data_IF_017437139886
#
_entry.id   IF_017437139886
#
_cell.length_a   1.000
_cell.length_b   1.000
_cell.length_c   1.000
_cell.angle_alpha   90.00
_cell.angle_beta   90.00
_cell.angle_gamma   90.00
#
_symmetry.space_group_name_H-M   'P 1'
#
loop_
_entity.id
_entity.type
_entity.pdbx_description
1 polymer ?
#
# COMPACT_ATOMS: atom_id res chain seq x y z
N UNK A 1 -13.04 -16.38 0.53
CA UNK A 1 -13.37 -15.73 -0.66
C UNK A 1 -13.26 -15.96 -2.25
N UNK A 2 -14.00 -16.46 -2.75
CA UNK A 2 -13.57 -17.16 -3.92
C UNK A 2 -13.45 -16.35 -5.32
N UNK A 3 -12.25 -15.49 -5.60
CA UNK A 3 -12.57 -15.03 -6.68
C UNK A 3 -12.73 -15.86 -7.74
N UNK A 4 -13.90 -15.57 -8.27
CA UNK A 4 -15.06 -16.04 -9.58
C UNK A 4 -14.06 -16.13 -10.69
N UNK A 5 -13.26 -17.33 -11.38
CA UNK A 5 -12.66 -17.32 -12.33
C UNK A 5 -13.19 -16.19 -13.51
N UNK A 6 -13.70 -16.09 -13.83
CA UNK A 6 -14.92 -15.16 -15.02
C UNK A 6 -14.04 -13.37 -14.83
N UNK A 7 -14.05 -13.30 -13.36
CA UNK A 7 -13.86 -11.74 -13.29
C UNK A 7 -12.59 -11.35 -13.39
N UNK A 8 -11.37 -11.83 -13.06
CA UNK A 8 -10.25 -11.93 -13.45
C UNK A 8 -10.03 -11.55 -14.47
N UNK A 9 -10.44 -12.29 -15.71
CA UNK A 9 -10.74 -12.03 -16.95
C UNK A 9 -11.10 -10.90 -17.75
N UNK A 10 -12.68 -10.60 -17.25
CA UNK A 10 -12.94 -9.04 -17.36
C UNK A 10 -11.98 -7.67 -16.93
N UNK A 11 -11.43 -8.53 -15.78
CA UNK A 11 -10.51 -6.83 -15.11
C UNK A 11 -9.04 -6.86 -16.57
N UNK A 12 -8.67 -7.68 -16.46
CA UNK A 12 -7.55 -8.15 -17.86
C UNK A 12 -7.83 -7.84 -18.66
N UNK A 13 -9.19 -7.76 -19.72
CA UNK A 13 -9.60 -7.77 -20.74
C UNK A 13 -10.18 -5.63 -20.48
N UNK A 14 -10.70 -5.44 -19.82
CA UNK A 14 -10.47 -3.71 -19.53
C UNK A 14 -9.41 -3.36 -18.90
N UNK A 15 -8.46 -3.80 -18.81
CA UNK A 15 -7.21 -2.82 -18.37
C UNK A 15 -6.59 -3.36 -19.85
N UNK A 16 -6.56 -3.79 -20.89
CA UNK A 16 -5.83 -4.18 -22.13
C UNK A 16 -6.80 -2.93 -22.87
N UNK A 17 -7.89 -2.90 -22.56
CA UNK A 17 -9.11 -1.94 -23.67
C UNK A 17 -8.31 -0.40 -22.80
N UNK A 18 -8.32 0.12 -21.60
CA UNK A 18 -7.84 1.02 -21.48
C UNK A 18 -6.56 1.50 -21.57
N UNK A 19 -5.59 0.48 -22.09
CA UNK A 19 -4.23 0.73 -21.24
C UNK A 19 -3.08 1.17 -20.38
N UNK A 20 -4.17 0.45 -19.27
CA UNK A 20 -3.75 0.09 -17.60
C UNK A 20 -2.35 -0.74 -18.01
N UNK A 21 -1.41 0.09 -17.54
CA UNK A 21 -0.06 -0.63 -17.26
C UNK A 21 0.38 -0.76 -15.69
N UNK A 22 -0.58 -0.44 -14.93
CA UNK A 22 0.06 -0.96 -13.25
C UNK A 22 -1.15 -1.68 -12.59
N UNK A 23 -1.11 -2.64 -12.36
CA UNK A 23 -1.92 -2.89 -11.40
C UNK A 23 -1.31 -3.33 -9.97
N UNK A 24 -2.37 -3.29 -9.33
CA UNK A 24 -2.06 -3.41 -7.40
C UNK A 24 -3.04 -4.14 -6.90
N UNK A 25 -1.91 -5.12 -6.41
CA UNK A 25 -2.78 -6.39 -5.66
C UNK A 25 -3.14 -5.81 -4.17
N UNK A 26 -4.33 -5.61 -3.68
CA UNK A 26 -4.62 -4.80 -2.46
C UNK A 26 -5.37 -5.52 -2.03
N UNK A 27 -5.92 -5.27 0.00
CA UNK A 27 -7.20 -5.53 0.06
C UNK A 27 -7.85 -4.14 1.12
N UNK A 28 -9.26 -4.32 1.36
CA UNK A 28 -9.52 -3.50 2.19
C UNK A 28 -9.32 -3.59 3.62
N UNK A 29 -10.00 -4.75 3.97
CA UNK A 29 -10.34 -5.93 5.44
C UNK A 29 -9.51 -7.09 5.28
N UNK A 30 -8.56 -7.11 4.57
CA UNK A 30 -7.86 -8.68 4.15
C UNK A 30 -6.99 -8.38 3.77
N UNK A 31 -5.66 -9.02 3.61
CA UNK A 31 -4.36 -9.05 2.82
C UNK A 31 -4.20 -9.95 1.53
N UNK A 32 -3.58 -9.21 0.22
CA UNK A 32 -3.51 -10.24 -1.22
C UNK A 32 -2.76 -11.51 -0.74
N UNK A 33 -1.69 -11.70 0.46
CA UNK A 33 -1.38 -12.81 0.50
C UNK A 33 -2.55 -13.87 0.95
N UNK A 34 -3.52 -13.35 1.36
CA UNK A 34 -4.59 -14.69 1.94
C UNK A 34 -5.06 -15.23 0.69
N UNK A 35 -5.10 -14.76 -0.52
CA UNK A 35 -5.56 -15.40 -1.63
C UNK A 35 -4.58 -16.56 -2.16
N UNK A 36 -5.80 -17.75 -1.93
CA UNK A 36 -4.70 -18.38 -2.56
C UNK A 36 -4.53 -18.80 -3.63
N UNK A 37 -5.12 -17.98 -4.58
CA UNK A 37 -4.97 -17.72 -6.14
C UNK A 37 -4.14 -17.06 -6.60
N UNK A 38 -3.01 -16.18 -5.78
CA UNK A 38 -2.75 -15.43 -6.11
C UNK A 38 -1.59 -15.67 -6.57
N UNK A 39 -0.57 -16.25 -6.65
CA UNK A 39 0.26 -16.53 -8.00
C UNK A 39 -0.13 -16.87 -8.91
N UNK A 40 -1.70 -17.71 -9.28
CA UNK A 40 -1.90 -17.89 -10.65
C UNK A 40 -2.82 -16.81 -11.09
N UNK A 41 -2.96 -15.79 -10.60
CA UNK A 41 -3.56 -14.42 -11.08
C UNK A 41 -2.37 -13.65 -11.27
N UNK A 42 -1.13 -13.57 -10.83
CA UNK A 42 0.13 -12.57 -11.17
C UNK A 42 0.34 -13.52 -12.59
N UNK A 43 0.41 -14.71 -12.96
CA UNK A 43 1.42 -15.23 -13.88
C UNK A 43 0.45 -15.16 -15.34
N UNK A 44 -1.14 -15.53 -14.92
CA UNK A 44 -1.70 -14.86 -15.75
C UNK A 44 -2.14 -13.05 -16.28
N UNK A 45 -2.04 -12.35 -15.17
CA UNK A 45 -1.62 -10.91 -15.47
C UNK A 45 -0.35 -10.42 -16.45
N UNK A 46 0.39 -11.36 -16.13
CA UNK A 46 1.66 -11.10 -17.32
C UNK A 46 1.65 -11.80 -18.72
N UNK A 47 0.64 -12.85 -18.70
CA UNK A 47 0.73 -13.51 -19.80
C UNK A 47 -0.18 -12.87 -20.80
N UNK A 48 -1.58 -11.94 -20.27
CA UNK A 48 -2.24 -11.41 -20.65
C UNK A 48 -2.04 -9.65 -21.19
N UNK A 49 -0.98 -9.22 -20.10
CA UNK A 49 -0.51 -8.25 -20.25
C UNK A 49 0.90 -7.79 -20.00
N UNK A 50 1.86 -8.17 -21.01
CA UNK A 50 2.90 -8.40 -21.12
C UNK A 50 4.01 -7.12 -20.37
N UNK A 51 3.49 -6.44 -20.95
CA UNK A 51 4.13 -4.46 -20.29
C UNK A 51 3.32 -4.31 -18.63
N UNK A 52 2.71 -5.10 -17.90
CA UNK A 52 2.08 -4.92 -17.08
C UNK A 52 3.09 -4.62 -15.64
N UNK A 53 3.20 -3.70 -14.97
CA UNK A 53 3.54 -3.66 -13.70
C UNK A 53 2.96 -3.92 -12.75
N UNK A 54 3.27 -5.10 -11.63
CA UNK A 54 2.38 -5.84 -10.73
C UNK A 54 2.72 -5.18 -9.29
N UNK A 55 2.19 -4.54 -8.53
CA UNK A 55 2.57 -3.96 -7.22
C UNK A 55 1.88 -5.03 -6.05
N UNK A 56 2.10 -5.05 -5.06
CA UNK A 56 1.66 -5.58 -3.98
C UNK A 56 1.52 -4.72 -2.50
N UNK A 57 0.27 -4.28 -1.92
CA UNK A 57 0.15 -3.77 -0.91
C UNK A 57 0.09 -4.61 0.05
N UNK A 58 0.44 -5.10 1.35
CA UNK A 58 0.48 -5.88 2.33
C UNK A 58 0.72 -5.22 3.60
N UNK A 59 -0.24 -6.18 4.63
CA UNK A 59 0.50 -5.62 6.01
C UNK A 59 2.14 -6.53 6.64
N UNK A 60 2.63 -7.17 5.43
CA UNK A 60 3.89 -7.99 5.65
C UNK A 60 4.14 -8.94 6.01
N UNK A 61 2.91 -9.59 7.07
CA UNK A 61 2.69 -10.67 7.64
C UNK A 61 3.33 -11.62 7.40
N UNK A 62 2.29 -12.09 6.41
CA UNK A 62 2.70 -13.02 5.10
C UNK A 62 3.71 -13.58 4.52
N UNK A 63 4.70 -12.09 4.01
CA UNK A 63 5.44 -11.87 3.08
C UNK A 63 6.68 -12.62 2.90
N UNK A 64 7.13 -13.25 4.12
CA UNK A 64 8.50 -14.12 4.08
C UNK A 64 7.78 -15.71 3.93
N UNK A 65 6.88 -15.66 4.71
CA UNK A 65 6.30 -17.30 4.17
C UNK A 65 5.60 -17.45 2.88
N UNK A 66 5.64 -16.40 2.42
CA UNK A 66 5.06 -16.35 0.53
C UNK A 66 6.02 -16.01 -0.06
N UNK A 67 7.41 -15.98 0.35
CA UNK A 67 8.63 -15.10 -0.28
C UNK A 67 8.74 -15.35 -2.10
N UNK A 68 8.27 -16.23 -2.28
CA UNK A 68 8.27 -16.85 -4.11
C UNK A 68 7.14 -15.95 -4.76
N UNK A 69 6.18 -16.02 -4.00
CA UNK A 69 4.97 -14.75 -4.26
C UNK A 69 5.43 -13.39 -4.42
N UNK A 70 5.65 -13.05 -3.20
CA UNK A 70 6.06 -11.39 -3.30
C UNK A 70 7.07 -11.45 -3.94
N UNK A 71 8.27 -12.09 -4.56
CA UNK A 71 8.86 -11.39 -5.30
C UNK A 71 8.18 -11.53 -6.41
N UNK A 72 7.38 -12.69 -6.73
CA UNK A 72 7.12 -12.48 -8.42
C UNK A 72 6.36 -10.88 -8.95
N UNK A 73 6.05 -10.51 -8.17
CA UNK A 73 5.81 -8.88 -8.11
C UNK A 73 7.08 -7.72 -8.64
N UNK A 74 6.88 -6.43 -9.15
CA UNK A 74 7.56 -5.68 -9.55
C UNK A 74 8.06 -4.26 -8.46
N UNK A 75 7.16 -4.44 -7.33
CA UNK A 75 7.38 -3.92 -6.62
C UNK A 75 6.54 -3.97 -5.10
N UNK A 76 7.15 -3.51 -4.19
CA UNK A 76 6.03 -3.80 -2.84
C UNK A 76 5.52 -3.09 -1.85
N UNK A 77 4.77 -2.26 -1.12
CA UNK A 77 4.49 -1.37 -0.36
C UNK A 77 3.93 -2.13 1.05
N UNK A 78 4.72 -2.08 1.63
CA UNK A 78 4.33 -2.68 3.35
C UNK A 78 3.63 -1.42 4.11
N UNK A 79 2.48 -1.59 5.00
CA UNK A 79 1.37 -1.37 5.54
C UNK A 79 2.06 -1.11 6.74
N UNK A 80 2.95 -0.38 7.42
CA UNK A 80 3.61 -0.25 8.68
C UNK A 80 3.12 1.02 9.44
N UNK A 81 2.31 1.18 10.35
CA UNK A 81 2.18 2.20 11.03
C UNK A 81 2.90 2.37 12.45
N UNK A 82 3.10 1.80 13.10
CA UNK A 82 4.80 1.53 14.22
C UNK A 82 5.29 0.44 14.09
N UNK A 83 6.82 0.66 14.64
CA UNK A 83 7.72 -0.42 15.29
C UNK A 83 7.33 -0.46 16.26
N UNK A 84 6.76 0.01 17.22
CA UNK A 84 5.79 -0.05 18.67
C UNK A 84 4.76 -1.29 18.57
N UNK A 85 5.21 -2.29 19.54
CA UNK A 85 3.48 -3.93 19.85
C UNK A 85 2.60 -2.81 20.04
N UNK A 86 2.53 -2.06 20.95
CA UNK A 86 1.14 -1.52 21.26
C UNK A 86 0.80 -0.31 20.68
N UNK A 87 1.46 0.44 20.14
CA UNK A 87 0.72 1.22 19.06
C UNK A 87 0.55 0.40 18.09
N UNK A 88 1.06 -0.49 17.14
CA UNK A 88 0.85 -1.40 16.32
C UNK A 88 -0.66 -2.09 16.71
N UNK A 89 -0.71 -2.53 17.59
CA UNK A 89 -1.88 -2.96 18.28
C UNK A 89 -3.52 -2.47 17.70
N UNK A 90 -3.14 -0.74 18.27
CA UNK A 90 -3.99 -0.16 18.29
C UNK A 90 -4.40 0.34 17.13
N UNK A 91 -3.88 0.20 15.98
CA UNK A 91 -3.85 1.02 14.59
C UNK A 91 -3.91 -0.54 13.84
N UNK A 92 -3.50 -1.67 14.03
CA UNK A 92 -3.63 -2.71 13.21
C UNK A 92 -4.78 -4.43 13.72
N UNK A 93 -4.81 -4.04 15.06
CA UNK A 93 -5.47 -5.03 15.54
C UNK A 93 -4.98 -6.18 16.02
N UNK A 94 -3.52 -5.75 16.38
CA UNK A 94 -2.59 -7.26 16.83
C UNK A 94 -1.42 -6.50 17.03
N UNK A 95 -0.87 -7.00 18.22
CA UNK A 95 0.78 -7.23 18.38
C UNK A 95 1.89 -7.44 17.83
N UNK A 96 1.18 -7.96 16.50
CA UNK A 96 2.55 -8.73 15.88
C UNK A 96 3.27 -8.35 14.47
N UNK A 97 3.83 -6.78 15.68
CA UNK A 97 4.84 -6.20 13.96
C UNK A 97 5.38 -7.24 13.07
N UNK A 98 5.52 -6.82 11.85
CA UNK A 98 5.90 -7.90 10.77
C UNK A 98 7.50 -7.58 11.22
N UNK A 99 8.74 -8.51 10.74
CA UNK A 99 9.91 -8.70 10.55
C UNK A 99 10.31 -7.74 9.16
N UNK A 100 10.30 -6.23 9.11
CA UNK A 100 10.41 -5.89 8.21
C UNK A 100 11.89 -6.13 7.57
N UNK A 101 12.93 -6.21 8.67
CA UNK A 101 14.32 -6.12 8.21
C UNK A 101 14.45 -7.76 7.49
N UNK A 102 13.60 -8.53 7.80
CA UNK A 102 13.54 -9.45 7.35
C UNK A 102 12.95 -10.04 6.02
N UNK A 103 12.13 -8.77 5.88
CA UNK A 103 11.06 -9.13 4.65
C UNK A 103 12.38 -8.00 3.81
N UNK A 104 12.73 -7.26 4.28
CA UNK A 104 13.65 -6.18 3.15
C UNK A 104 14.69 -7.21 2.89
N UNK A 105 15.93 -8.10 3.76
CA UNK A 105 16.94 -8.97 2.98
C UNK A 105 16.15 -9.72 2.41
N UNK A 106 15.01 -10.33 2.53
CA UNK A 106 14.63 -11.75 1.58
C UNK A 106 13.96 -10.58 0.31
N UNK A 107 13.86 -9.70 -0.09
CA UNK A 107 13.25 -9.29 -0.91
C UNK A 107 14.35 -8.83 -2.10
N UNK A 108 13.51 -9.14 -3.50
CA UNK A 108 14.20 -8.88 -4.66
C UNK A 108 13.68 -8.05 -5.13
N UNK A 109 13.16 -7.22 -4.33
CA UNK A 109 12.01 -6.17 -5.66
C UNK A 109 12.10 -4.75 -4.64
N UNK A 110 11.98 -3.85 -5.35
CA UNK A 110 11.95 -2.86 -4.23
C UNK A 110 10.29 -2.77 -3.45
N UNK A 111 10.86 -2.43 -2.08
CA UNK A 111 10.07 -2.34 -1.30
C UNK A 111 9.81 -0.82 -0.63
N UNK A 112 8.82 -0.01 -0.39
CA UNK A 112 8.27 1.19 -0.06
C UNK A 112 7.69 1.04 1.27
N UNK A 113 7.39 1.89 2.40
CA UNK A 113 6.30 1.45 3.55
C UNK A 113 5.16 3.27 3.47
N UNK A 114 4.09 2.34 3.77
CA UNK A 114 3.16 3.45 3.96
C UNK A 114 2.71 3.17 5.57
N UNK A 115 2.62 4.51 5.64
CA UNK A 115 2.54 4.77 7.43
C UNK A 115 0.89 5.70 7.22
N UNK A 116 0.01 5.50 7.91
CA UNK A 116 -1.21 6.40 8.04
C UNK A 116 -0.96 7.10 9.55
N UNK A 117 -0.97 8.04 9.42
CA UNK A 117 -0.61 8.54 11.05
C UNK A 117 -1.92 9.30 11.40
N UNK A 118 -2.35 8.75 12.83
CA UNK A 118 -2.91 9.55 13.64
C UNK A 118 -2.53 9.84 15.22
N UNK A 119 -3.83 10.22 16.56
CA UNK A 119 -3.03 10.28 17.22
C UNK A 119 -2.24 9.53 18.12
N UNK A 120 -2.23 7.96 17.85
CA UNK A 120 -1.32 7.04 18.22
C UNK A 120 -0.24 6.92 18.01
N UNK A 121 0.52 7.47 16.49
CA UNK A 121 1.78 7.21 16.23
C UNK A 121 2.49 8.47 16.08
N UNK A 122 1.64 10.12 15.49
CA UNK A 122 2.58 10.74 15.21
C UNK A 122 3.54 11.40 15.83
N UNK A 123 3.72 11.42 16.86
CA UNK A 123 4.66 11.47 18.14
C UNK A 123 6.08 10.43 17.68
N UNK A 124 5.57 9.42 17.01
CA UNK A 124 7.19 8.39 16.80
C UNK A 124 7.71 8.51 15.29
N UNK A 125 6.87 9.39 15.26
CA UNK A 125 7.46 9.93 12.82
C UNK A 125 8.79 10.22 12.71
N UNK A 126 9.61 10.91 13.79
CA UNK A 126 10.76 11.11 13.56
C UNK A 126 11.85 9.86 13.63
N UNK A 127 11.39 9.26 14.81
CA UNK A 127 11.92 8.04 15.26
C UNK A 127 11.64 6.66 13.96
N UNK A 128 10.64 6.80 13.63
CA UNK A 128 9.98 5.93 12.62
C UNK A 128 10.82 6.25 11.35
N UNK A 129 10.72 7.41 10.75
CA UNK A 129 11.66 7.65 9.56
C UNK A 129 13.28 7.54 9.80
N UNK A 130 14.29 7.46 10.92
CA UNK A 130 14.96 7.17 10.77
C UNK A 130 15.38 5.99 10.82
N UNK A 131 14.26 4.80 11.82
CA UNK A 131 14.64 3.65 11.66
C UNK A 131 13.90 3.13 10.41
N UNK A 132 13.60 3.38 9.63
CA UNK A 132 13.13 3.24 8.11
C UNK A 132 14.31 3.15 7.17
N UNK A 133 14.89 4.09 7.14
CA UNK A 133 16.43 5.15 6.86
C UNK A 133 17.64 3.41 6.99
N UNK A 134 17.44 2.89 8.39
CA UNK A 134 18.42 2.11 8.47
C UNK A 134 18.14 0.71 8.16
N UNK A 135 16.88 0.37 8.19
CA UNK A 135 16.87 -0.95 7.26
C UNK A 135 16.66 -0.88 5.92
N UNK A 136 16.93 -0.01 5.37
CA UNK A 136 17.49 0.11 4.01
C UNK A 136 16.14 1.05 3.10
N UNK A 137 15.20 1.23 3.50
CA UNK A 137 14.06 1.99 2.70
C UNK A 137 14.53 3.22 2.60
N UNK A 138 14.22 3.50 0.89
CA UNK A 138 14.42 4.39 0.29
C UNK A 138 12.95 5.39 0.48
N UNK A 139 11.81 4.65 0.29
CA UNK A 139 10.75 5.39 0.28
C UNK A 139 9.50 5.00 0.89
N UNK A 140 9.09 6.08 1.72
CA UNK A 140 8.14 6.28 2.26
C UNK A 140 7.03 7.19 1.69
N UNK A 141 5.58 6.94 2.48
CA UNK A 141 4.49 7.19 2.26
C UNK A 141 3.46 7.25 3.46
N UNK A 142 3.37 8.74 3.85
CA UNK A 142 2.61 8.86 5.35
C UNK A 142 1.46 9.18 4.72
N UNK A 143 0.40 8.94 5.40
CA UNK A 143 -1.00 9.18 5.25
C UNK A 143 -2.00 9.56 6.58
N UNK A 144 -2.66 10.64 6.30
CA UNK A 144 -3.84 10.64 6.94
C UNK A 144 -4.95 9.94 6.52
N UNK A 145 -5.61 10.07 7.88
CA UNK A 145 -6.89 8.95 7.84
C UNK A 145 -8.05 9.70 6.46
N UNK A 146 -8.51 9.26 6.05
CA UNK A 146 -9.28 9.91 4.79
C UNK A 146 -10.54 10.85 5.42
N UNK A 147 -10.73 12.05 5.69
CA UNK A 147 -11.95 12.93 6.10
C UNK A 147 -11.18 13.45 7.82
N UNK A 148 -9.96 12.89 7.75
CA UNK A 148 -9.23 13.27 9.42
C UNK A 148 -8.80 14.59 9.15
N UNK A 149 -9.25 15.92 9.37
CA UNK A 149 -8.78 17.12 9.39
C UNK A 149 -8.17 17.28 10.52
N UNK A 150 -6.97 16.48 11.48
CA UNK A 150 -6.35 17.10 12.33
C UNK A 150 -5.04 16.77 11.93
N UNK A 151 -4.39 18.27 12.45
CA UNK A 151 -3.04 18.42 12.22
C UNK A 151 -2.15 17.64 13.35
N UNK A 152 -1.87 16.86 13.38
CA UNK A 152 -0.66 15.71 13.95
C UNK A 152 1.04 16.43 13.97
N UNK A 153 0.63 17.49 13.25
CA UNK A 153 2.22 18.23 13.46
C UNK A 153 3.47 17.99 13.13
N UNK A 154 3.49 17.21 12.03
CA UNK A 154 4.33 15.86 11.85
C UNK A 154 5.52 16.83 10.89
N UNK A 155 6.61 16.81 10.58
CA UNK A 155 7.82 17.18 9.39
C UNK A 155 7.41 18.85 8.89
N UNK A 156 7.35 19.33 10.67
CA UNK A 156 7.12 20.77 10.83
C UNK A 156 9.04 20.97 10.51
N UNK A 157 9.59 20.47 11.27
CA UNK A 157 11.48 20.58 10.63
C UNK A 157 11.57 20.39 9.44
N UNK A 158 11.41 19.83 8.55
CA UNK A 158 12.08 19.81 7.25
C UNK A 158 10.90 20.84 6.26
N UNK A 159 11.89 21.02 5.07
CA UNK A 159 11.35 21.82 4.05
C UNK A 159 10.89 20.72 2.94
N UNK A 160 10.04 20.61 1.84
CA UNK A 160 9.74 20.22 1.19
C UNK A 160 10.99 20.14 0.28
N UNK A 161 10.95 19.56 -0.50
CA UNK A 161 11.86 19.28 -1.99
C UNK A 161 11.46 19.29 -2.95
N UNK A 162 10.10 18.79 -3.10
CA UNK A 162 9.89 18.80 -4.28
C UNK A 162 7.85 18.59 -4.46
N UNK A 163 7.20 18.21 -5.23
CA UNK A 163 5.98 17.74 -5.25
C UNK A 163 5.59 16.46 -6.50
N UNK A 164 4.61 15.61 -5.26
CA UNK A 164 4.47 14.46 -6.11
C UNK A 164 3.17 14.54 -6.21
N UNK A 165 1.90 14.55 -7.32
CA UNK A 165 0.56 14.55 -7.88
C UNK A 165 0.00 15.77 -6.67
N UNK A 166 0.72 16.98 -6.39
CA UNK A 166 0.07 17.85 -5.99
C UNK A 166 0.40 17.74 -3.95
N UNK A 167 1.05 16.79 -3.64
CA UNK A 167 1.66 16.11 -2.51
C UNK A 167 3.13 16.50 -2.26
N UNK A 168 3.61 17.23 -0.79
CA UNK A 168 4.76 17.66 -0.76
C UNK A 168 5.40 16.05 -0.68
N UNK A 169 6.87 16.48 -1.13
CA UNK A 169 7.93 15.61 -0.70
C UNK A 169 9.32 16.36 -0.42
N UNK A 170 9.39 15.04 0.65
CA UNK A 170 10.65 15.43 1.57
C UNK A 170 11.62 14.47 1.60
N UNK A 171 12.93 15.31 1.61
CA UNK A 171 14.35 14.18 1.91
C UNK A 171 14.62 13.90 3.34
N UNK A 172 14.39 12.55 4.17
CA UNK A 172 14.80 13.06 4.99
C UNK A 172 15.66 11.74 5.24
N UNK A 173 16.65 11.78 5.93
CA UNK A 173 17.61 10.90 5.85
C UNK A 173 17.77 9.97 4.82
N UNK A 174 18.27 10.33 3.81
CA UNK A 174 18.00 9.51 2.81
C UNK A 174 16.79 8.78 1.89
N UNK A 175 15.84 8.87 2.76
CA UNK A 175 14.28 8.30 2.62
C UNK A 175 13.53 9.23 1.87
N UNK A 176 12.76 9.39 0.54
CA UNK A 176 12.08 10.38 -0.14
C UNK A 176 10.68 9.77 0.47
N UNK A 177 9.99 10.87 1.30
CA UNK A 177 9.53 10.77 1.89
C UNK A 177 7.96 11.90 1.54
N UNK A 178 6.71 11.08 0.95
CA UNK A 178 5.64 11.80 0.35
C UNK A 178 4.78 11.80 1.90
N UNK A 179 4.29 13.26 1.97
CA UNK A 179 3.47 13.78 2.93
C UNK A 179 2.14 14.00 1.61
N UNK A 180 0.99 12.15 2.02
CA UNK A 180 -0.15 11.97 0.72
C UNK A 180 -1.33 12.34 1.49
N UNK A 181 -1.90 13.16 1.07
CA UNK A 181 -3.25 14.08 0.96
C UNK A 181 -4.64 13.39 0.35
N UNK A 182 -5.40 13.06 0.66
CA UNK A 182 -6.12 11.99 -0.30
C UNK A 182 -7.24 13.03 -1.08
N UNK A 183 -7.50 14.66 -0.35
CA UNK A 183 -8.43 15.24 -0.94
C UNK A 183 -7.54 16.17 -2.26
N UNK A 184 -6.18 16.29 -2.07
CA UNK A 184 -5.61 17.59 -3.30
C UNK A 184 -5.12 15.88 -4.23
N UNK A 185 -5.42 14.78 -4.18
CA UNK A 185 -4.94 14.11 -5.14
C UNK A 185 -6.26 12.92 -6.01
N UNK A 186 -6.10 13.62 -7.46
CA UNK A 186 -6.67 13.17 -8.89
C UNK A 186 -5.91 11.83 -8.80
N UNK A 187 -7.06 11.11 -8.43
CA UNK A 187 -6.58 9.29 -8.37
C UNK A 187 -8.02 9.14 -9.73
N UNK A 188 -7.28 8.54 -10.93
CA UNK A 188 -8.11 7.52 -11.78
C UNK A 188 -8.14 6.14 -11.63
N UNK A 189 -8.84 5.43 -11.07
CA UNK A 189 -8.69 3.69 -11.04
C UNK A 189 -9.60 2.78 -11.20
N UNK A 190 -9.34 1.93 -11.67
CA UNK A 190 -10.09 0.80 -12.49
C UNK A 190 -10.06 -0.47 -11.17
N UNK A 191 -11.20 -0.28 -10.40
CA UNK A 191 -11.07 -1.44 -9.05
C UNK A 191 -11.92 -2.45 -9.65
N UNK A 192 -11.55 -4.24 -9.60
CA UNK A 192 -12.21 -5.20 -9.11
C UNK A 192 -12.16 -5.51 -7.63
N UNK A 193 -13.30 -5.52 -7.50
CA UNK A 193 -13.46 -5.79 -5.58
C UNK A 193 -14.24 -6.96 -5.78
N UNK A 194 -14.33 -7.51 -4.40
CA UNK A 194 -14.61 -8.94 -3.93
C UNK A 194 -15.30 -10.13 -4.47
N UNK A 195 -16.48 -8.89 -4.64
CA UNK A 195 -17.74 -9.85 -4.95
C UNK A 195 -17.46 -10.02 -6.52
N UNK A 196 -16.38 -9.42 -7.53
CA UNK A 196 -16.44 -8.83 -8.70
C UNK A 196 -16.94 -8.34 -9.49
N UNK A 197 -17.30 -6.78 -8.75
CA UNK A 197 -17.91 -5.77 -9.17
C UNK A 197 -16.66 -5.33 -10.18
N UNK A 198 -16.84 -4.50 -10.71
CA UNK A 198 -15.98 -3.40 -11.75
C UNK A 198 -16.25 -2.06 -11.09
N UNK A 199 -15.57 -1.26 -10.75
CA UNK A 199 -15.76 0.45 -10.26
C UNK A 199 -14.73 1.28 -10.42
N UNK A 200 -15.04 2.41 -10.85
CA UNK A 200 -13.51 3.78 -10.68
C UNK A 200 -13.56 4.23 -9.48
N UNK A 201 -14.88 3.95 -8.76
CA UNK A 201 -14.70 4.69 -7.52
C UNK A 201 -13.61 4.08 -6.08
N UNK A 202 -13.07 5.35 -5.89
CA UNK A 202 -12.23 4.11 -4.34
C UNK A 202 -13.25 3.93 -3.05
N UNK A 203 -12.95 2.44 -2.82
CA UNK A 203 -13.84 1.75 -1.94
C UNK A 203 -13.99 3.12 -0.43
N UNK A 204 -13.40 3.95 -0.36
CA UNK A 204 -13.70 4.29 0.71
C UNK A 204 -14.58 5.57 0.70
N UNK A 205 -15.15 5.66 -0.29
CA UNK A 205 -16.29 6.39 -1.01
C UNK A 205 -17.53 5.80 -1.16
N UNK A 206 -17.79 4.77 -0.87
CA UNK A 206 -18.79 3.62 -1.06
C UNK A 206 -19.25 3.76 0.08
N UNK A 207 -18.56 3.39 1.12
CA UNK A 207 -18.70 2.65 2.00
C UNK A 207 -19.55 3.81 3.48
N UNK A 208 -19.14 4.87 3.00
CA UNK A 208 -20.19 6.39 3.47
C UNK A 208 -21.67 6.41 2.86
N UNK A 209 -21.60 6.08 1.82
CA UNK A 209 -22.82 5.90 0.82
C UNK A 209 -24.22 4.71 2.06
N UNK A 210 -23.85 4.15 2.47
CA UNK A 210 -24.65 2.91 3.04
C UNK A 210 -24.89 3.38 4.26
N UNK A 211 -24.30 4.47 5.37
CA UNK A 211 -24.31 4.95 6.83
C UNK A 211 -25.46 6.39 6.87
N UNK A 212 -26.00 6.55 5.68
CA UNK A 212 -26.81 7.35 5.56
C UNK A 212 -28.54 7.12 5.86
#
# INVERSE_FOLDING_TARGET
>A
MCFRRGAGRRLLRRCAEHNIRELVFTGTTTDPHLYRFERELIDRARSELPEVRLSIHTNGVLSLKKRETFNAYDRACISLPSFNADTYEKMMGSRHVPDLAAIVAASKIPVKVSCVVNEHNAHEIEDFILRLSRLGIRRLVLRQLFQDRRDYTILRAHTPTGLFRGNPVYTIHGIEVTRWNFDTSALGSLNLFADGTLGTNYLLTETQAWTA
#
